data_IF_551944240234
#
_entry.id   IF_551944240234
#
_cell.length_a   1.000
_cell.length_b   1.000
_cell.length_c   1.000
_cell.angle_alpha   90.00
_cell.angle_beta   90.00
_cell.angle_gamma   90.00
#
_symmetry.space_group_name_H-M   'P 1'
#
loop_
_entity.id
_entity.type
_entity.pdbx_description
1 polymer ?
#
# COMPACT_ATOMS: atom_id res chain seq x y z
N UNK A 1 5.37 1.16 -15.85
CA UNK A 1 4.67 0.99 -15.89
C UNK A 1 3.45 0.41 -15.20
N UNK A 2 3.91 -0.64 -14.25
CA UNK A 2 2.60 -1.34 -13.43
C UNK A 2 2.04 0.33 -12.55
N UNK A 3 3.32 0.83 -12.10
CA UNK A 3 2.88 1.57 -11.01
C UNK A 3 2.06 2.89 -11.70
N UNK A 4 2.26 2.88 -12.99
CA UNK A 4 1.45 4.14 -13.30
C UNK A 4 -0.07 3.61 -13.63
N UNK A 5 -0.15 2.17 -14.12
CA UNK A 5 -1.63 1.53 -13.78
C UNK A 5 -2.22 1.74 -12.51
N UNK A 6 -1.21 1.47 -11.41
CA UNK A 6 -1.80 1.67 -10.29
C UNK A 6 -2.51 2.52 -9.71
N UNK A 7 -1.75 3.40 -9.76
CA UNK A 7 -1.91 4.90 -9.33
C UNK A 7 -3.48 5.10 -10.42
N UNK A 8 -3.16 4.77 -11.93
CA UNK A 8 -4.86 5.01 -12.76
C UNK A 8 -5.80 4.76 -11.60
N UNK A 9 -5.74 3.40 -11.19
CA UNK A 9 -6.39 2.74 -10.68
C UNK A 9 -6.66 3.29 -9.39
N UNK A 10 -5.46 3.82 -8.49
CA UNK A 10 -5.99 4.57 -6.96
C UNK A 10 -6.75 5.75 -7.33
N UNK A 11 -6.51 6.57 -8.31
CA UNK A 11 -6.99 7.74 -8.49
C UNK A 11 -8.25 8.01 -8.99
N UNK A 12 -9.11 7.08 -9.66
CA UNK A 12 -10.32 6.43 -9.90
C UNK A 12 -11.12 5.80 -8.75
N UNK A 13 -10.54 5.20 -7.57
CA UNK A 13 -11.09 5.14 -5.82
C UNK A 13 -11.34 6.18 -5.65
N UNK A 14 -11.37 7.37 -6.00
CA UNK A 14 -12.07 8.86 -5.44
C UNK A 14 -13.79 8.77 -5.02
N UNK A 15 -14.33 8.16 -6.09
CA UNK A 15 -15.77 7.45 -6.05
C UNK A 15 -16.15 7.05 -4.94
N UNK A 16 -15.03 5.92 -4.50
CA UNK A 16 -15.65 5.20 -3.10
C UNK A 16 -15.62 5.65 -1.73
N UNK A 17 -16.71 6.12 -1.19
CA UNK A 17 -17.07 6.36 0.10
C UNK A 17 -16.99 5.73 1.02
N UNK A 18 -15.92 5.83 2.07
CA UNK A 18 -16.08 5.30 3.26
C UNK A 18 -15.46 3.36 3.52
N UNK A 19 -16.10 2.98 4.31
CA UNK A 19 -15.63 1.73 4.85
C UNK A 19 -14.85 1.34 3.99
N UNK A 20 -15.47 0.85 2.40
CA UNK A 20 -15.03 -0.09 1.84
C UNK A 20 -13.67 0.16 1.19
N UNK A 21 -13.30 1.84 0.91
CA UNK A 21 -12.38 2.21 0.50
C UNK A 21 -10.67 1.82 1.45
N UNK A 22 -11.25 1.87 2.86
CA UNK A 22 -10.01 1.58 3.55
C UNK A 22 -9.65 -0.15 3.64
N UNK A 23 -10.85 -1.39 3.24
CA UNK A 23 -10.09 -2.85 3.31
C UNK A 23 -10.09 -2.97 1.67
N UNK A 24 -11.27 -2.35 0.51
CA UNK A 24 -10.52 -2.62 -0.74
C UNK A 24 -9.37 -2.05 -1.43
N UNK A 25 -9.06 -0.95 -1.32
CA UNK A 25 -7.77 -0.47 -1.45
C UNK A 25 -6.91 -1.12 -1.14
N UNK A 26 -6.45 -1.36 0.09
CA UNK A 26 -5.53 -2.45 0.29
C UNK A 26 -5.46 -3.94 -0.45
N UNK A 27 -6.31 -4.49 -0.60
CA UNK A 27 -6.51 -5.46 -1.44
C UNK A 27 -6.24 -5.45 -2.68
N UNK A 28 -6.59 -4.62 -3.66
CA UNK A 28 -6.28 -4.08 -5.22
C UNK A 28 -5.00 -3.95 -5.06
N UNK A 29 -4.37 -2.83 -4.06
CA UNK A 29 -2.77 -2.22 -4.32
C UNK A 29 -2.30 -3.58 -4.03
N UNK A 30 -2.25 -4.68 -3.36
CA UNK A 30 -0.90 -5.67 -3.08
C UNK A 30 -1.37 -6.71 -3.80
N UNK A 31 -2.65 -6.77 -4.15
CA UNK A 31 -2.58 -7.50 -5.30
C UNK A 31 -1.90 -7.46 -6.80
N UNK A 32 -1.87 -6.38 -7.16
CA UNK A 32 -1.60 -5.57 -8.29
C UNK A 32 -0.14 -5.28 -8.03
N UNK A 33 0.75 -5.26 -7.06
CA UNK A 33 1.90 -4.63 -6.92
C UNK A 33 2.94 -6.25 -7.11
N UNK A 34 2.01 -7.59 -6.09
CA UNK A 34 2.86 -9.12 -6.46
C UNK A 34 2.43 -9.61 -6.81
N UNK A 35 1.38 -9.66 -7.58
CA UNK A 35 1.10 -10.27 -8.78
C UNK A 35 1.86 -9.81 -9.90
N UNK A 36 1.91 -8.74 -10.31
CA UNK A 36 2.76 -7.94 -11.42
C UNK A 36 4.09 -8.45 -11.33
N UNK A 37 4.53 -7.92 -10.07
CA UNK A 37 6.22 -8.19 -9.53
C UNK A 37 6.03 -9.93 -10.75
N UNK A 38 5.53 -10.87 -9.82
CA UNK A 38 5.67 -12.02 -9.75
C UNK A 38 5.23 -12.79 -11.12
N UNK A 39 4.09 -12.31 -11.87
CA UNK A 39 4.16 -12.46 -13.12
C UNK A 39 4.83 -12.12 -14.27
N UNK A 40 5.36 -11.04 -14.40
CA UNK A 40 6.35 -10.26 -15.07
C UNK A 40 7.79 -10.30 -14.84
N UNK A 41 7.98 -11.44 -13.78
CA UNK A 41 9.70 -11.40 -13.68
C UNK A 41 10.66 -10.58 -12.24
N UNK A 42 9.48 -9.60 -12.20
CA UNK A 42 10.01 -8.48 -11.58
C UNK A 42 10.26 -8.74 -10.26
N UNK A 43 10.75 -7.82 -9.66
CA UNK A 43 11.67 -7.58 -8.09
C UNK A 43 10.53 -7.20 -7.38
N UNK A 44 9.95 -7.92 -6.28
CA UNK A 44 8.72 -7.72 -5.66
C UNK A 44 8.77 -6.67 -4.33
N UNK A 45 10.16 -6.51 -4.18
CA UNK A 45 11.03 -5.57 -2.90
C UNK A 45 10.60 -4.00 -3.72
N UNK A 46 11.40 -3.95 -4.96
CA UNK A 46 11.70 -2.89 -5.56
C UNK A 46 10.27 -2.42 -5.99
N UNK A 47 8.88 -3.06 -6.23
CA UNK A 47 7.98 -2.85 -6.91
C UNK A 47 6.88 -2.09 -5.92
N UNK A 48 7.02 -2.53 -4.68
CA UNK A 48 6.39 -2.16 -3.06
C UNK A 48 7.52 -0.75 -2.79
N UNK A 49 8.86 -0.55 -2.98
CA UNK A 49 9.24 0.97 -2.94
C UNK A 49 8.59 1.71 -4.31
N UNK A 50 8.57 1.49 -4.91
CA UNK A 50 8.39 2.50 -6.19
C UNK A 50 6.76 3.02 -6.08
N UNK A 51 6.09 2.06 -5.23
CA UNK A 51 4.59 2.69 -5.05
C UNK A 51 4.57 3.50 -3.62
N UNK A 52 5.17 2.88 -3.09
CA UNK A 52 5.32 3.68 -1.40
C UNK A 52 6.68 5.14 -1.95
N UNK A 53 6.68 5.26 -3.15
CA UNK A 53 7.56 6.44 -3.12
C UNK A 53 6.74 7.14 -4.28
N UNK A 54 6.27 6.91 -5.21
CA UNK A 54 5.00 7.34 -6.11
C UNK A 54 3.50 7.98 -4.89
N UNK A 55 3.19 7.27 -3.64
CA UNK A 55 2.43 7.77 -2.93
C UNK A 55 3.17 8.62 -1.88
N UNK A 56 4.30 8.45 -1.71
CA UNK A 56 4.90 9.43 -0.66
C UNK A 56 5.22 10.93 -1.22
N UNK A 57 5.74 10.67 -2.48
CA UNK A 57 5.43 12.00 -3.43
C UNK A 57 3.84 12.84 -3.31
N UNK A 58 3.15 12.14 -3.46
CA UNK A 58 1.51 12.29 -3.79
C UNK A 58 1.10 13.34 -2.21
N UNK A 59 1.59 12.35 -1.18
CA UNK A 59 0.85 12.79 0.17
C UNK A 59 2.32 13.94 0.61
N UNK A 60 3.49 14.00 0.13
CA UNK A 60 4.11 15.01 0.82
C UNK A 60 3.63 16.57 -0.45
N UNK A 61 2.88 16.47 -1.36
CA UNK A 61 2.66 17.84 -1.46
C UNK A 61 0.91 18.17 -1.57
N UNK A 62 -0.01 17.08 -1.21
CA UNK A 62 -1.48 17.22 -0.82
C UNK A 62 -1.71 17.37 0.75
N UNK A 63 -0.62 16.99 1.48
CA UNK A 63 -1.28 17.37 3.09
C UNK A 63 -0.51 18.27 3.56
N UNK A 64 -1.34 18.88 4.93
CA UNK A 64 -0.82 19.74 5.68
C UNK A 64 0.69 19.43 6.36
N UNK A 65 0.73 18.01 6.87
CA UNK A 65 1.56 17.35 7.10
C UNK A 65 2.48 16.17 5.91
N UNK A 66 2.42 16.92 5.17
CA UNK A 66 3.32 15.71 3.94
C UNK A 66 4.38 15.07 4.05
N UNK A 67 5.65 16.20 4.34
CA UNK A 67 6.56 15.56 4.84
C UNK A 67 6.49 13.93 5.80
N UNK A 68 6.12 14.19 6.69
CA UNK A 68 5.75 12.61 7.43
C UNK A 68 4.64 11.95 7.01
N UNK A 69 3.38 12.61 6.18
CA UNK A 69 2.77 11.50 5.65
C UNK A 69 3.62 10.59 3.97
N UNK A 70 4.55 11.26 3.65
CA UNK A 70 5.13 10.66 2.70
C UNK A 70 6.16 9.74 3.13
N UNK A 71 7.01 10.32 4.12
CA UNK A 71 8.00 9.48 4.90
C UNK A 71 7.41 8.54 5.73
N UNK A 72 6.13 8.28 5.88
CA UNK A 72 5.06 7.36 6.57
C UNK A 72 5.20 5.92 5.09
N UNK A 73 4.11 6.62 4.46
CA UNK A 73 4.01 5.80 3.00
C UNK A 73 5.14 4.98 2.60
N UNK A 74 6.64 5.42 1.99
CA UNK A 74 7.39 4.89 1.47
C UNK A 74 7.98 3.95 2.42
N UNK A 75 7.71 4.17 3.96
CA UNK A 75 8.67 3.28 5.12
C UNK A 75 7.71 2.04 4.99
N UNK A 76 5.95 2.31 5.18
CA UNK A 76 5.38 1.30 5.63
C UNK A 76 4.99 0.30 3.73
N UNK A 77 4.99 0.76 2.94
CA UNK A 77 5.72 -0.09 1.25
C UNK A 77 6.40 -0.41 1.31
N UNK A 78 7.75 0.07 2.09
CA UNK A 78 8.84 -0.80 1.96
C UNK A 78 8.64 -2.02 3.14
N UNK A 79 8.36 -2.24 4.22
CA UNK A 79 8.09 -3.23 5.09
C UNK A 79 6.94 -4.20 4.58
N UNK A 80 5.76 -3.82 3.69
CA UNK A 80 4.79 -4.18 2.99
C UNK A 80 5.83 -5.40 2.00
N UNK A 81 6.46 -4.85 1.19
CA UNK A 81 6.99 -5.43 0.25
C UNK A 81 8.38 -6.43 0.62
N UNK A 82 8.89 -6.05 1.86
CA UNK A 82 9.76 -6.45 3.10
C UNK A 82 9.10 -8.13 3.38
N UNK A 83 8.13 -8.09 3.72
CA UNK A 83 7.46 -9.07 4.27
C UNK A 83 6.74 -10.16 2.90
N UNK A 84 6.24 -9.37 2.13
CA UNK A 84 5.36 -10.24 1.14
C UNK A 84 6.84 -10.95 0.24
N UNK A 85 8.03 -10.43 0.04
CA UNK A 85 8.95 -11.05 -0.52
C UNK A 85 9.93 -11.85 0.27
N UNK A 86 9.82 -12.26 1.78
CA UNK A 86 9.87 -12.69 2.90
C UNK A 86 9.28 -14.17 3.10
N UNK A 87 7.65 -13.90 3.16
CA UNK A 87 6.81 -15.04 2.74
C UNK A 87 6.93 -15.86 1.15
N UNK A 88 7.08 -14.79 0.37
CA UNK A 88 7.32 -16.03 -1.03
C UNK A 88 8.65 -16.38 -1.15
N UNK A 89 9.64 -16.03 -0.71
CA UNK A 89 10.86 -17.20 -0.53
C UNK A 89 10.61 -18.32 0.01
N UNK A 90 10.16 -17.70 1.18
CA UNK A 90 9.57 -19.11 2.54
C UNK A 90 9.05 -20.21 1.71
N UNK A 91 7.64 -20.07 1.38
CA UNK A 91 6.43 -20.96 0.71
C UNK A 91 6.97 -21.17 -0.82
N UNK A 92 7.83 -19.90 -1.58
CA UNK A 92 7.53 -20.33 -3.00
C UNK A 92 6.05 -20.21 -4.00
N UNK A 93 5.50 -19.67 -3.02
CA UNK A 93 4.33 -19.68 -3.84
C UNK A 93 3.58 -18.72 -3.41
N UNK A 94 2.60 -17.88 -4.39
CA UNK A 94 1.96 -16.86 -4.62
C UNK A 94 1.12 -16.56 -3.50
N UNK A 95 0.04 -17.64 -2.90
CA UNK A 95 -1.29 -17.22 -2.53
C UNK A 95 -1.03 -16.60 -0.95
N UNK A 96 0.29 -17.29 -0.28
CA UNK A 96 1.12 -16.62 1.39
C UNK A 96 1.76 -15.34 1.14
N UNK A 97 2.03 -15.51 0.40
CA UNK A 97 2.73 -14.07 -0.39
C UNK A 97 1.73 -12.98 -0.33
N UNK A 98 0.50 -12.93 -1.09
CA UNK A 98 -0.60 -12.28 -1.40
C UNK A 98 -1.20 -12.13 0.23
N UNK A 99 -1.40 -12.98 0.84
CA UNK A 99 -2.13 -12.95 2.02
C UNK A 99 -1.30 -12.17 3.39
N UNK A 100 -0.13 -11.78 3.03
CA UNK A 100 0.56 -11.39 4.36
C UNK A 100 0.72 -9.73 3.83
N UNK A 101 0.97 -9.75 2.45
CA UNK A 101 0.84 -8.48 2.27
C UNK A 101 -0.15 -7.37 2.20
N UNK A 102 -1.50 -8.16 2.14
CA UNK A 102 -2.87 -7.67 2.09
C UNK A 102 -3.17 -7.54 3.95
N UNK A 103 -3.06 -8.38 4.47
CA UNK A 103 -3.18 -8.35 5.57
C UNK A 103 -2.20 -7.06 6.70
N UNK A 104 -0.81 -7.33 6.47
CA UNK A 104 -0.73 -6.26 7.05
C UNK A 104 -1.00 -4.63 6.48
N UNK A 105 -0.84 -4.73 5.89
CA UNK A 105 -1.25 -3.40 4.61
C UNK A 105 -2.89 -3.44 5.39
N UNK A 106 -3.60 -3.90 5.38
CA UNK A 106 -5.00 -3.70 6.11
C UNK A 106 -4.85 -3.36 7.61
N UNK A 107 -4.02 -4.01 8.21
CA UNK A 107 -3.90 -3.55 9.80
C UNK A 107 -3.30 -2.11 9.57
N UNK A 108 -2.41 -1.71 9.04
CA UNK A 108 -2.08 0.00 8.77
C UNK A 108 -3.22 0.47 8.57
N UNK A 109 -3.49 0.19 7.40
CA UNK A 109 -4.53 1.24 7.30
C UNK A 109 -5.74 1.30 8.28
N UNK A 110 -6.10 -0.12 8.88
CA UNK A 110 -7.29 0.23 9.72
C UNK A 110 -6.62 1.32 11.07
N UNK A 111 -5.03 0.69 11.60
CA UNK A 111 -4.51 1.77 12.49
C UNK A 111 -4.51 3.70 12.16
N UNK A 112 -3.89 3.51 10.55
CA UNK A 112 -3.85 5.15 10.27
C UNK A 112 -5.20 6.20 10.27
N UNK A 113 -6.42 4.96 10.07
CA UNK A 113 -7.71 5.47 10.24
C UNK A 113 -7.85 5.83 11.56
N UNK A 114 -8.14 4.80 12.38
CA UNK A 114 -8.60 5.24 13.72
C UNK A 114 -7.65 6.35 14.43
N UNK A 115 -6.52 6.58 14.35
CA UNK A 115 -5.35 7.66 14.89
C UNK A 115 -5.92 8.78 14.30
N UNK A 116 -6.27 9.01 13.08
CA UNK A 116 -7.02 10.31 12.62
C UNK A 116 -8.15 10.22 13.37
N UNK A 117 -9.18 9.41 12.90
CA UNK A 117 -10.64 9.83 14.09
C UNK A 117 -10.42 10.03 15.61
N UNK A 118 -9.31 10.04 16.03
CA UNK A 118 -9.46 10.16 17.64
C UNK A 118 -8.34 11.14 17.37
N UNK A 119 -7.90 11.71 16.78
CA UNK A 119 -7.31 13.24 16.53
C UNK A 119 -8.35 14.40 16.39
N UNK A 120 -9.97 13.70 15.58
CA UNK A 120 -10.74 14.40 15.06
C UNK A 120 -11.62 14.85 16.41
N UNK A 121 -11.92 13.91 17.21
CA UNK A 121 -12.44 13.98 18.92
C UNK A 121 -11.75 14.84 19.44
N UNK A 122 -10.51 15.30 19.53
CA UNK A 122 -9.88 15.52 20.33
C UNK A 122 -9.53 17.59 20.18
N UNK A 123 -10.54 17.88 19.20
CA UNK A 123 -10.36 18.85 18.91
C UNK A 123 -11.99 19.59 18.56
#
# INVERSE_FOLDING_TARGET
MAAVLAWEVNKHFGEWSGKRREYLAPLVEESLKTAAAVLCGGNILLTHLSFGAVEGFWEYFNRRNGYYAGLAALASHSIFGFITVSVYRFYGTLPPALGAGILVHLAWNFLVVKLLEERHRCK
#
